data_IF_268142752265
#
_entry.id   IF_268142752265
#
_cell.length_a   1.000
_cell.length_b   1.000
_cell.length_c   1.000
_cell.angle_alpha   90.00
_cell.angle_beta   90.00
_cell.angle_gamma   90.00
#
_symmetry.space_group_name_H-M   'P 1'
#
loop_
_entity.id
_entity.type
_entity.pdbx_description
1 polymer ?
#
# COMPACT_ATOMS: atom_id res chain seq x y z
N UNK A 1 -29.80 -36.83 -29.38
CA UNK A 1 -28.87 -37.18 -28.10
C UNK A 1 -27.58 -36.35 -27.69
N UNK A 2 -27.82 -35.02 -27.93
CA UNK A 2 -26.64 -34.48 -27.24
C UNK A 2 -25.75 -34.61 -26.20
N UNK A 3 -24.74 -34.94 -25.45
CA UNK A 3 -24.27 -35.23 -24.75
C UNK A 3 -23.43 -34.24 -23.65
N UNK A 4 -23.91 -33.41 -22.82
CA UNK A 4 -23.75 -32.48 -22.00
C UNK A 4 -22.82 -32.67 -21.26
N UNK A 5 -21.03 -31.90 -21.18
CA UNK A 5 -19.83 -32.36 -20.68
C UNK A 5 -20.15 -32.23 -19.27
N UNK A 6 -21.06 -31.28 -18.47
CA UNK A 6 -20.98 -31.00 -17.38
C UNK A 6 -22.00 -31.66 -16.21
N UNK A 7 -22.54 -32.95 -17.18
CA UNK A 7 -23.27 -33.85 -16.05
C UNK A 7 -22.69 -34.29 -14.47
N UNK A 8 -21.88 -34.60 -14.23
CA UNK A 8 -20.47 -35.26 -13.93
C UNK A 8 -20.34 -34.26 -12.33
N UNK A 9 -20.76 -32.72 -12.54
CA UNK A 9 -20.40 -31.79 -11.51
C UNK A 9 -22.04 -30.92 -10.32
N UNK A 10 -23.13 -32.00 -10.56
CA UNK A 10 -23.85 -32.07 -9.64
C UNK A 10 -24.18 -32.75 -8.46
N UNK A 11 -23.52 -32.78 -7.65
CA UNK A 11 -23.38 -32.91 -6.06
C UNK A 11 -24.58 -32.58 -5.47
N UNK A 12 -25.91 -33.62 -5.23
CA UNK A 12 -27.15 -33.28 -4.38
C UNK A 12 -26.91 -32.40 -3.23
N UNK A 13 -28.07 -31.36 -2.87
CA UNK A 13 -27.85 -30.78 -1.90
C UNK A 13 -27.78 -31.80 -0.07
N UNK A 14 -27.02 -31.80 0.28
CA UNK A 14 -27.38 -32.17 1.16
C UNK A 14 -27.87 -31.54 2.63
N UNK A 15 -29.19 -31.62 3.27
CA UNK A 15 -29.88 -31.21 4.48
C UNK A 15 -28.82 -30.20 5.38
N UNK A 16 -28.66 -28.94 5.47
CA UNK A 16 -28.34 -28.07 6.66
C UNK A 16 -28.66 -27.97 8.01
N UNK A 17 -28.60 -29.77 8.43
CA UNK A 17 -28.81 -29.87 9.91
C UNK A 17 -28.06 -30.48 10.72
N UNK A 18 -26.94 -30.74 10.33
CA UNK A 18 -25.53 -32.03 11.01
C UNK A 18 -24.39 -31.21 10.91
N UNK A 19 -23.58 -29.64 11.73
CA UNK A 19 -22.85 -29.06 11.86
C UNK A 19 -22.83 -28.63 12.92
N UNK A 20 -23.24 -28.81 14.05
CA UNK A 20 -22.62 -28.23 15.20
C UNK A 20 -21.33 -28.64 15.48
N UNK A 21 -20.48 -27.52 15.01
CA UNK A 21 -18.71 -27.39 15.53
C UNK A 21 -18.62 -28.04 17.49
N UNK A 22 -18.22 -29.05 17.72
CA UNK A 22 -17.94 -29.57 18.69
C UNK A 22 -16.39 -28.53 19.04
N UNK A 23 -16.35 -27.36 19.07
CA UNK A 23 -15.15 -27.20 19.81
C UNK A 23 -14.90 -27.01 20.92
N UNK A 24 -13.30 -28.24 20.78
CA UNK A 24 -12.30 -28.13 21.69
C UNK A 24 -11.89 -27.56 21.37
N UNK A 25 -12.22 -25.91 22.22
CA UNK A 25 -11.28 -24.78 22.57
C UNK A 25 -10.31 -25.55 23.72
N UNK A 26 -8.98 -25.88 23.59
CA UNK A 26 -8.32 -27.01 24.17
C UNK A 26 -7.50 -25.46 24.63
N UNK A 27 -8.16 -25.23 26.10
CA UNK A 27 -7.20 -23.85 26.79
C UNK A 27 -6.15 -24.03 27.43
N UNK A 28 -5.13 -24.10 26.48
CA UNK A 28 -3.73 -24.14 26.76
C UNK A 28 -2.74 -23.19 25.67
N UNK A 29 -3.65 -22.28 24.82
CA UNK A 29 -2.45 -21.25 24.43
C UNK A 29 -2.64 -19.81 25.27
N UNK A 30 -3.77 -19.65 25.99
CA UNK A 30 -3.21 -18.37 26.62
C UNK A 30 -2.40 -18.29 27.71
N UNK A 31 -1.61 -19.36 28.19
CA UNK A 31 -0.96 -19.08 29.70
C UNK A 31 0.80 -19.34 28.57
N UNK A 32 0.92 -20.18 27.83
CA UNK A 32 1.80 -20.09 27.09
C UNK A 32 2.41 -18.68 26.29
N UNK A 33 1.46 -18.06 26.42
CA UNK A 33 1.29 -16.45 25.31
C UNK A 33 1.70 -15.22 26.95
N UNK A 34 0.58 -15.85 27.91
CA UNK A 34 0.85 -14.70 29.43
C UNK A 34 2.54 -15.01 29.43
N UNK A 35 2.88 -16.45 29.87
CA UNK A 35 4.16 -16.68 30.18
C UNK A 35 5.26 -16.18 29.20
N UNK A 36 5.33 -16.22 28.16
CA UNK A 36 5.86 -15.63 26.92
C UNK A 36 6.14 -14.01 26.97
N UNK A 37 5.15 -13.34 27.35
CA UNK A 37 5.16 -11.94 27.55
C UNK A 37 5.43 -11.40 28.97
N UNK A 38 5.45 -12.08 30.21
CA UNK A 38 6.31 -11.80 31.38
C UNK A 38 7.82 -12.24 31.09
N UNK A 39 8.18 -13.35 29.93
CA UNK A 39 9.59 -13.16 29.86
C UNK A 39 10.47 -12.50 29.28
N UNK A 40 9.13 -11.64 28.29
CA UNK A 40 10.01 -10.52 27.24
C UNK A 40 10.13 -9.30 28.21
N UNK A 41 9.29 -8.98 29.04
CA UNK A 41 9.14 -8.08 30.14
C UNK A 41 10.17 -7.35 31.14
N UNK A 42 10.20 -8.82 31.41
CA UNK A 42 11.72 -9.45 32.87
C UNK A 42 13.11 -9.26 31.90
N UNK A 43 13.15 -9.30 30.22
CA UNK A 43 15.05 -9.21 29.71
C UNK A 43 14.80 -7.79 29.52
N UNK A 44 13.52 -7.93 28.99
CA UNK A 44 13.71 -5.93 28.70
C UNK A 44 14.02 -5.06 29.95
N UNK A 45 13.55 -5.37 31.45
CA UNK A 45 13.97 -4.48 32.61
C UNK A 45 15.01 -4.82 32.82
N UNK A 46 16.00 -6.29 32.68
CA UNK A 46 17.11 -6.62 33.06
C UNK A 46 18.09 -5.87 32.15
N UNK A 47 17.57 -5.73 30.88
CA UNK A 47 18.50 -5.01 29.62
C UNK A 47 18.79 -3.53 30.25
N UNK A 48 17.63 -3.10 30.67
CA UNK A 48 17.41 -1.16 30.67
C UNK A 48 18.29 -1.23 32.19
N UNK A 49 17.91 -1.90 33.08
CA UNK A 49 19.07 -1.91 34.54
C UNK A 49 20.22 -2.11 34.51
N UNK A 50 20.54 -3.01 33.41
CA UNK A 50 22.12 -3.29 33.04
C UNK A 50 22.50 -2.39 32.07
N UNK A 51 21.74 -1.94 31.17
CA UNK A 51 22.31 -0.55 29.91
C UNK A 51 22.44 0.72 30.79
N UNK A 52 21.46 1.30 32.03
CA UNK A 52 21.62 2.25 33.13
C UNK A 52 23.01 2.55 33.57
N UNK A 53 23.47 1.11 34.00
CA UNK A 53 25.12 1.38 34.36
C UNK A 53 26.42 1.04 33.47
N UNK A 54 26.17 2.35 32.50
CA UNK A 54 27.17 2.77 32.19
C UNK A 54 27.24 4.27 32.07
N UNK A 55 28.52 4.87 32.43
CA UNK A 55 28.18 5.99 32.46
C UNK A 55 28.65 7.03 32.25
N UNK A 56 27.98 8.02 32.47
CA UNK A 56 28.37 9.82 31.76
C UNK A 56 29.42 10.04 31.26
N UNK A 57 29.03 9.09 29.71
CA UNK A 57 30.59 9.76 28.97
C UNK A 57 30.21 11.42 28.44
N UNK A 58 30.63 12.17 28.99
CA UNK A 58 31.61 13.54 28.75
C UNK A 58 31.01 14.08 27.66
N UNK A 59 30.54 15.49 27.48
CA UNK A 59 30.11 16.32 26.71
C UNK A 59 31.66 16.93 25.67
N UNK A 60 32.41 16.77 24.83
CA UNK A 60 33.48 17.37 24.20
C UNK A 60 33.13 18.96 24.00
N UNK A 61 34.37 19.52 24.67
CA UNK A 61 34.09 20.98 24.69
C UNK A 61 33.97 21.86 23.14
N UNK A 62 33.13 22.87 23.79
CA UNK A 62 33.35 24.20 22.57
C UNK A 62 34.25 24.69 22.82
N UNK A 63 34.46 24.95 21.18
CA UNK A 63 35.67 25.89 20.57
C UNK A 63 35.11 27.27 21.00
N UNK A 64 35.17 27.85 21.93
CA UNK A 64 35.05 29.41 21.92
C UNK A 64 35.76 29.74 21.51
N UNK A 65 35.78 30.94 20.55
CA UNK A 65 36.87 31.60 20.00
C UNK A 65 37.80 31.82 18.70
N UNK A 66 37.25 32.09 17.93
CA UNK A 66 38.18 33.21 17.07
C UNK A 66 37.42 33.46 16.06
N UNK A 67 37.51 35.16 16.15
CA UNK A 67 36.96 36.21 15.24
C UNK A 67 35.94 36.41 14.68
N UNK A 68 35.08 37.43 15.18
CA UNK A 68 34.15 38.24 14.20
C UNK A 68 34.68 39.12 13.53
N UNK A 69 35.16 38.33 12.24
CA UNK A 69 35.75 39.38 11.06
C UNK A 69 34.44 39.78 10.46
N UNK A 70 33.83 41.07 11.46
CA UNK A 70 33.37 42.30 10.44
C UNK A 70 33.68 42.52 9.04
N UNK A 71 33.29 42.12 8.47
CA UNK A 71 33.47 42.64 7.00
C UNK A 71 32.82 44.21 6.54
N UNK A 72 33.21 45.09 6.28
CA UNK A 72 32.60 46.11 6.16
C UNK A 72 30.81 45.89 5.38
N UNK A 73 30.04 46.41 5.92
CA UNK A 73 28.77 46.14 5.32
C UNK A 73 28.99 47.11 3.61
N UNK A 74 29.73 46.27 2.64
CA UNK A 74 29.64 46.71 1.29
C UNK A 74 27.66 47.50 1.06
N UNK A 75 27.49 48.26 0.97
CA UNK A 75 26.23 48.81 0.52
C UNK A 75 25.43 47.88 -0.99
N UNK A 76 24.32 47.57 -0.49
CA UNK A 76 23.46 46.33 -0.92
C UNK A 76 23.47 46.93 -2.37
N UNK A 77 24.07 46.47 -3.18
CA UNK A 77 24.12 46.98 -4.65
C UNK A 77 22.70 46.66 -4.91
N UNK A 78 22.15 47.32 -5.04
CA UNK A 78 20.72 47.18 -5.68
C UNK A 78 20.91 46.62 -7.25
N UNK A 79 20.76 45.37 -6.84
CA UNK A 79 20.24 44.34 -8.34
C UNK A 79 19.28 45.26 -9.13
N UNK A 80 19.24 46.03 -10.02
CA UNK A 80 18.49 46.84 -10.68
C UNK A 80 17.61 45.67 -10.85
N UNK A 81 16.07 46.37 -9.88
CA UNK A 81 14.98 45.78 -10.40
C UNK A 81 14.34 45.78 -11.73
N UNK A 82 14.82 44.69 -12.42
CA UNK A 82 13.84 44.26 -14.23
C UNK A 82 12.96 44.52 -13.50
N UNK A 83 12.35 46.13 -14.03
CA UNK A 83 11.29 46.78 -14.44
C UNK A 83 10.46 45.23 -14.85
N UNK A 84 9.23 45.08 -13.69
CA UNK A 84 8.31 43.71 -14.20
C UNK A 84 7.89 44.14 -15.50
N UNK A 85 7.89 43.89 -15.99
CA UNK A 85 7.68 43.75 -18.10
C UNK A 85 6.41 43.58 -17.87
N UNK A 86 5.07 44.40 -17.98
CA UNK A 86 3.58 44.37 -18.02
C UNK A 86 3.48 43.34 -18.92
N UNK A 87 2.88 42.35 -18.41
CA UNK A 87 2.53 41.33 -19.35
C UNK A 87 1.57 41.87 -20.59
N UNK A 88 1.95 41.37 -21.72
CA UNK A 88 1.29 41.49 -22.67
C UNK A 88 -0.03 40.53 -22.69
N UNK A 89 -1.55 41.18 -23.10
CA UNK A 89 -2.51 40.87 -23.29
C UNK A 89 -2.63 39.08 -23.52
N UNK A 90 -3.12 37.97 -23.04
CA UNK A 90 -3.69 36.71 -23.66
C UNK A 90 -4.07 36.72 -25.17
N UNK A 91 -4.68 37.36 -25.02
CA UNK A 91 -5.58 37.33 -26.76
C UNK A 91 -4.49 38.08 -27.66
N UNK A 92 -3.37 38.83 -27.47
CA UNK A 92 -2.51 38.38 -28.20
C UNK A 92 -1.66 37.56 -28.47
N UNK A 93 -1.72 36.48 -27.62
CA UNK A 93 -0.01 35.46 -27.66
C UNK A 93 -0.85 34.28 -27.89
N UNK A 94 -2.18 34.44 -27.58
CA UNK A 94 -3.26 32.93 -27.82
C UNK A 94 -3.25 32.60 -29.30
N UNK A 95 -3.12 31.34 -29.79
CA UNK A 95 -3.47 31.06 -30.74
C UNK A 95 -4.97 30.45 -30.99
N UNK A 96 -5.06 29.71 -32.42
CA UNK A 96 -6.54 29.69 -32.82
C UNK A 96 -7.16 28.40 -31.87
N UNK A 97 -6.60 27.74 -31.30
CA UNK A 97 -6.67 26.64 -30.44
C UNK A 97 -6.50 27.12 -28.60
N UNK A 98 -7.07 26.59 -28.20
CA UNK A 98 -6.95 27.68 -26.31
C UNK A 98 -5.44 26.40 -25.96
N UNK A 99 -4.69 25.70 -26.64
CA UNK A 99 -3.76 25.41 -26.07
C UNK A 99 -2.40 26.76 -25.49
N UNK A 100 -2.05 26.28 -24.34
CA UNK A 100 -1.02 26.91 -23.55
C UNK A 100 0.04 26.37 -24.26
N UNK A 101 0.72 26.69 -24.94
CA UNK A 101 1.86 26.37 -25.02
C UNK A 101 3.20 27.02 -24.29
N UNK A 102 4.83 27.02 -24.71
CA UNK A 102 6.03 27.74 -24.63
C UNK A 102 6.12 28.84 -24.89
N UNK A 103 5.19 28.76 -25.97
CA UNK A 103 5.38 29.98 -27.20
C UNK A 103 4.23 31.14 -26.38
N UNK A 104 3.39 30.82 -26.02
CA UNK A 104 2.55 31.98 -25.57
C UNK A 104 2.83 32.33 -24.34
N UNK A 105 3.76 31.73 -23.32
CA UNK A 105 4.44 31.67 -22.08
C UNK A 105 5.55 33.19 -22.53
N UNK A 106 6.28 32.46 -23.66
CA UNK A 106 7.35 33.57 -24.17
C UNK A 106 6.74 34.55 -24.60
N UNK A 107 5.96 34.93 -25.52
CA UNK A 107 5.26 36.15 -26.07
C UNK A 107 4.55 37.05 -25.07
N UNK A 108 3.95 36.36 -23.97
CA UNK A 108 3.67 37.34 -22.81
C UNK A 108 4.45 37.72 -21.62
N UNK A 109 5.82 37.07 -21.11
CA UNK A 109 6.20 36.95 -20.22
C UNK A 109 7.99 37.05 -20.69
N UNK A 110 8.40 37.08 -22.10
CA UNK A 110 9.27 37.77 -22.45
C UNK A 110 10.18 35.94 -22.06
N UNK A 111 11.74 36.38 -21.81
CA UNK A 111 12.60 34.94 -21.78
C UNK A 111 12.49 34.66 -19.84
N UNK A 112 12.16 33.41 -20.26
CA UNK A 112 12.03 33.01 -18.76
C UNK A 112 12.91 32.18 -18.35
N UNK A 113 13.18 32.16 -17.12
CA UNK A 113 14.20 31.37 -16.82
C UNK A 113 14.13 29.97 -16.62
N UNK A 114 15.13 28.99 -17.55
CA UNK A 114 14.74 27.77 -18.17
C UNK A 114 14.81 26.87 -16.51
N UNK A 115 13.99 25.79 -16.33
CA UNK A 115 14.11 24.93 -14.91
C UNK A 115 15.44 24.60 -14.55
N UNK A 116 15.76 25.31 -13.52
CA UNK A 116 17.43 24.76 -13.46
C UNK A 116 16.86 24.36 -11.88
N UNK A 117 17.19 22.89 -11.82
CA UNK A 117 17.50 21.92 -10.96
C UNK A 117 18.69 22.63 -9.77
N UNK A 118 18.67 23.86 -9.04
CA UNK A 118 19.37 24.20 -7.87
C UNK A 118 19.27 23.39 -6.97
N UNK A 119 20.00 22.56 -6.88
CA UNK A 119 20.41 21.72 -5.69
C UNK A 119 20.33 22.67 -4.08
N UNK A 120 20.55 23.92 -4.22
CA UNK A 120 20.32 24.96 -3.33
C UNK A 120 18.97 25.95 -2.99
N UNK A 121 17.59 25.33 -3.99
CA UNK A 121 16.81 26.03 -3.96
C UNK A 121 15.66 25.55 -3.03
N UNK A 122 16.09 26.35 -1.41
CA UNK A 122 14.78 25.71 -0.47
C UNK A 122 13.54 26.23 -0.70
N UNK A 123 12.22 25.59 -1.21
CA UNK A 123 11.03 25.79 -0.96
C UNK A 123 10.88 26.55 0.20
N UNK A 124 9.56 27.42 0.26
CA UNK A 124 9.25 27.68 1.42
C UNK A 124 9.00 26.74 2.32
N UNK A 125 9.16 25.42 2.37
CA UNK A 125 8.71 24.41 2.93
C UNK A 125 9.85 23.33 3.55
N UNK A 126 10.41 23.30 5.15
CA UNK A 126 11.00 22.38 5.21
C UNK A 126 11.60 20.92 4.61
N UNK A 127 12.80 20.72 4.30
CA UNK A 127 13.31 19.23 3.89
C UNK A 127 12.41 18.44 4.67
N UNK A 128 12.21 17.90 6.01
CA UNK A 128 11.27 17.29 6.58
C UNK A 128 10.03 17.22 6.73
N UNK A 129 9.19 18.33 6.40
CA UNK A 129 7.69 18.49 6.03
C UNK A 129 7.73 17.76 4.43
N UNK A 130 8.34 18.06 3.60
CA UNK A 130 8.43 17.62 2.34
C UNK A 130 8.42 16.17 2.27
N UNK A 131 9.57 15.42 2.99
CA UNK A 131 9.64 14.13 3.22
C UNK A 131 8.32 13.30 3.69
N UNK A 132 7.90 14.12 5.22
CA UNK A 132 6.86 13.43 5.96
C UNK A 132 5.12 13.89 5.26
N UNK A 133 5.06 14.48 3.92
CA UNK A 133 3.68 14.79 3.25
C UNK A 133 4.16 13.74 1.91
N UNK A 134 5.02 13.83 1.32
CA UNK A 134 5.24 12.47 0.08
C UNK A 134 5.32 11.27 0.89
N UNK A 135 5.75 10.80 1.70
CA UNK A 135 5.69 9.63 2.80
C UNK A 135 3.48 9.24 3.22
N UNK A 136 3.30 10.51 3.60
CA UNK A 136 1.98 10.22 3.92
C UNK A 136 0.80 10.12 2.15
N UNK A 137 1.06 11.03 1.29
CA UNK A 137 0.64 10.68 -0.15
C UNK A 137 1.03 9.13 -0.27
N UNK A 138 2.31 8.53 -0.20
CA UNK A 138 2.51 7.05 -0.35
C UNK A 138 1.88 6.26 0.38
N UNK A 139 1.44 6.32 1.33
CA UNK A 139 0.57 5.68 2.44
C UNK A 139 -0.76 5.78 1.92
N UNK A 140 -1.33 7.44 1.67
CA UNK A 140 -2.83 6.85 1.05
C UNK A 140 -2.81 6.77 -0.37
N UNK A 141 -2.10 6.68 -0.88
CA UNK A 141 -1.82 5.56 -2.76
C UNK A 141 -2.02 4.36 -2.16
N UNK A 142 -1.42 3.96 -1.35
CA UNK A 142 -1.42 2.34 -0.88
C UNK A 142 -2.33 1.96 -0.52
N UNK A 143 -2.91 2.58 0.26
CA UNK A 143 -4.46 2.35 1.48
C UNK A 143 -5.51 2.53 0.49
N UNK A 144 -5.57 3.03 -1.12
CA UNK A 144 -6.99 2.99 -2.07
C UNK A 144 -6.92 1.75 -2.27
N UNK A 145 -8.37 1.02 -1.44
CA UNK A 145 -8.64 0.13 -1.68
C UNK A 145 -7.75 -1.23 -1.86
N UNK A 146 -6.56 -1.83 -1.28
CA UNK A 146 -6.11 -2.57 -0.52
C UNK A 146 -6.89 -3.46 0.80
N UNK A 147 -7.62 -4.57 0.94
CA UNK A 147 -8.05 -5.18 1.65
C UNK A 147 -7.88 -6.91 2.21
N UNK A 148 -7.86 -7.68 2.45
CA UNK A 148 -7.83 -8.94 2.73
C UNK A 148 -9.22 -9.46 2.99
N UNK A 149 -9.62 -10.33 2.35
CA UNK A 149 -10.96 -10.91 2.03
C UNK A 149 -10.59 -12.91 2.71
N UNK A 150 -11.14 -13.65 3.81
CA UNK A 150 -11.26 -15.11 3.90
C UNK A 150 -12.09 -15.63 4.08
N UNK A 151 -12.58 -16.30 3.08
CA UNK A 151 -13.57 -17.22 2.92
C UNK A 151 -13.20 -18.70 3.51
N UNK A 152 -14.30 -19.66 3.47
CA UNK A 152 -14.16 -21.40 3.72
C UNK A 152 -14.84 -21.18 2.15
N UNK A 153 -13.54 -22.44 1.52
CA UNK A 153 -13.61 -22.43 0.21
C UNK A 153 -14.04 -24.37 0.20
N UNK A 154 -14.55 -24.90 -0.72
CA UNK A 154 -14.35 -26.49 -0.41
C UNK A 154 -13.62 -26.89 -1.26
N UNK A 155 -12.88 -28.19 -0.51
CA UNK A 155 -11.95 -28.64 -1.36
C UNK A 155 -12.19 -29.14 -3.06
N UNK A 156 -11.52 -29.25 -3.83
CA UNK A 156 -12.06 -29.53 -5.05
C UNK A 156 -12.94 -30.88 -4.94
N UNK A 157 -12.44 -31.96 -4.64
CA UNK A 157 -13.05 -33.61 -3.77
C UNK A 157 -14.17 -33.10 -2.78
N UNK A 158 -14.84 -32.20 -2.72
CA UNK A 158 -15.95 -32.26 -2.18
C UNK A 158 -15.82 -32.33 -0.22
N UNK A 159 -14.80 -33.20 -0.01
CA UNK A 159 -14.23 -33.83 1.05
C UNK A 159 -14.10 -32.95 2.62
N UNK A 160 -13.70 -31.72 1.95
CA UNK A 160 -12.82 -30.86 3.07
C UNK A 160 -13.27 -29.42 3.05
N UNK A 161 -12.85 -28.12 3.43
CA UNK A 161 -12.72 -27.19 3.75
C UNK A 161 -11.70 -26.27 3.99
N UNK A 162 -11.28 -25.44 2.83
CA UNK A 162 -9.95 -25.10 3.36
C UNK A 162 -10.44 -23.36 3.51
N UNK A 163 -9.75 -22.64 5.15
CA UNK A 163 -9.81 -21.47 4.99
C UNK A 163 -8.68 -20.54 3.90
N UNK A 164 -9.54 -20.14 3.21
CA UNK A 164 -8.36 -19.55 1.82
C UNK A 164 -9.09 -17.77 2.25
N UNK A 165 -7.25 -17.50 2.14
CA UNK A 165 -7.32 -15.89 2.17
C UNK A 165 -6.98 -15.18 1.12
N UNK A 166 -7.25 -14.17 0.31
CA UNK A 166 -6.54 -13.01 -0.37
C UNK A 166 -6.44 -11.78 -0.17
N UNK A 167 -5.51 -11.20 -1.12
CA UNK A 167 -5.68 -9.73 -1.17
C UNK A 167 -6.61 -9.07 -2.52
N UNK A 168 -7.56 -8.20 -2.18
CA UNK A 168 -8.30 -7.59 -3.28
C UNK A 168 -7.60 -5.68 -3.04
N UNK A 169 -7.20 -5.36 -4.41
CA UNK A 169 -6.64 -4.47 -4.77
C UNK A 169 -7.49 -3.76 -6.01
N UNK A 170 -8.45 -2.75 -5.54
CA UNK A 170 -8.58 -1.66 -6.61
C UNK A 170 -10.25 -2.18 -7.48
N UNK A 171 -10.64 -3.38 -6.62
CA UNK A 171 -11.75 -4.14 -6.12
C UNK A 171 -11.57 -5.35 -7.25
N UNK A 172 -10.11 -5.54 -7.44
CA UNK A 172 -9.97 -7.07 -8.43
C UNK A 172 -8.97 -7.80 -7.41
N UNK A 173 -9.23 -9.10 -7.34
CA UNK A 173 -8.90 -10.44 -6.81
C UNK A 173 -7.50 -10.21 -6.99
N UNK A 174 -6.07 -10.20 -6.27
CA UNK A 174 -5.20 -10.60 -6.73
C UNK A 174 -4.54 -12.10 -6.80
N UNK A 175 -4.66 -12.32 -8.02
CA UNK A 175 -3.97 -14.19 -8.17
C UNK A 175 -3.53 -15.03 -7.25
N UNK A 176 -2.22 -14.20 -7.02
CA UNK A 176 -1.02 -14.71 -6.60
C UNK A 176 -1.17 -14.52 -4.79
N UNK A 177 -2.13 -14.15 -4.17
CA UNK A 177 -2.16 -13.73 -2.62
C UNK A 177 -3.47 -15.05 -2.27
N UNK A 178 -3.76 -15.46 -3.59
CA UNK A 178 -5.04 -16.95 -2.92
C UNK A 178 -4.37 -17.83 -2.56
N UNK A 179 -5.12 -18.24 -1.64
CA UNK A 179 -4.68 -19.18 -0.54
C UNK A 179 -3.44 -19.00 0.25
N UNK A 180 -2.74 -17.87 0.55
CA UNK A 180 -1.38 -17.35 0.49
C UNK A 180 -1.05 -17.57 2.37
N UNK A 181 -1.70 -18.04 3.00
CA UNK A 181 -1.85 -18.45 4.31
C UNK A 181 -1.40 -19.54 4.54
N UNK A 182 -1.60 -20.64 3.28
CA UNK A 182 -1.24 -22.03 3.13
C UNK A 182 0.38 -21.86 2.57
N UNK A 183 1.28 -22.69 2.99
CA UNK A 183 2.69 -23.08 2.91
C UNK A 183 2.63 -23.38 1.17
N UNK A 184 3.20 -22.11 0.08
CA UNK A 184 3.29 -22.46 -1.38
C UNK A 184 4.33 -23.75 -1.67
N UNK A 185 3.74 -24.63 -2.77
CA UNK A 185 3.96 -25.52 -3.49
C UNK A 185 3.32 -26.92 -2.33
N UNK A 186 2.50 -26.79 -1.48
CA UNK A 186 2.18 -27.89 -0.47
C UNK A 186 0.98 -28.33 -1.74
N UNK A 187 0.36 -29.88 -0.98
CA UNK A 187 -0.98 -30.24 -1.36
C UNK A 187 -2.02 -29.38 -1.10
N UNK A 188 -2.24 -28.64 -0.25
CA UNK A 188 -3.11 -27.38 0.48
C UNK A 188 -3.20 -26.87 -0.21
N UNK A 189 -1.94 -26.14 -0.56
CA UNK A 189 -2.12 -24.90 -1.49
C UNK A 189 -2.57 -25.05 -2.52
N UNK A 190 -2.47 -26.04 -3.41
CA UNK A 190 -2.65 -26.47 -4.85
C UNK A 190 -4.28 -26.62 -4.51
N UNK A 191 -4.52 -27.37 -4.12
CA UNK A 191 -6.24 -27.81 -3.65
C UNK A 191 -7.22 -26.76 -3.35
N UNK A 192 -6.84 -25.81 -2.28
CA UNK A 192 -7.06 -24.73 -1.98
C UNK A 192 -7.61 -23.71 -2.81
N UNK A 193 -6.10 -23.47 -4.47
CA UNK A 193 -6.15 -22.68 -5.07
C UNK A 193 -7.55 -23.60 -6.19
N UNK A 194 -7.73 -24.51 -6.19
CA UNK A 194 -8.39 -25.63 -7.03
C UNK A 194 -9.75 -25.21 -6.53
N UNK A 195 -10.04 -25.28 -5.17
CA UNK A 195 -11.58 -24.89 -4.87
C UNK A 195 -11.82 -23.82 -4.47
N UNK A 196 -11.27 -22.87 -4.78
CA UNK A 196 -11.09 -21.70 -4.84
C UNK A 196 -11.34 -20.88 -6.10
N UNK A 197 -11.24 -21.75 -6.89
CA UNK A 197 -11.85 -21.19 -8.28
C UNK A 197 -13.00 -21.72 -8.67
N UNK A 198 -13.80 -22.68 -8.52
CA UNK A 198 -14.81 -23.38 -8.17
C UNK A 198 -15.67 -21.77 -7.43
N UNK A 199 -14.67 -21.88 -6.48
CA UNK A 199 -15.83 -20.92 -5.16
C UNK A 199 -16.38 -19.25 -6.29
N UNK A 200 -15.40 -19.00 -6.89
CA UNK A 200 -15.31 -17.66 -7.44
C UNK A 200 -16.37 -17.89 -8.75
N UNK A 201 -16.32 -19.29 -8.90
CA UNK A 201 -17.06 -18.88 -10.70
C UNK A 201 -18.48 -19.64 -9.86
N UNK A 202 -18.95 -19.76 -8.92
CA UNK A 202 -20.08 -20.15 -7.84
C UNK A 202 -20.80 -18.91 -7.52
N UNK A 203 -19.57 -17.80 -7.04
CA UNK A 203 -20.19 -16.31 -6.14
C UNK A 203 -20.01 -15.54 -7.11
N UNK A 204 -19.47 -15.52 -8.61
CA UNK A 204 -20.12 -15.08 -9.84
C UNK A 204 -21.15 -15.52 -10.06
N UNK A 205 -21.91 -16.46 -10.61
CA UNK A 205 -23.33 -16.64 -10.67
C UNK A 205 -24.27 -16.99 -9.69
N UNK A 206 -23.72 -16.47 -8.19
CA UNK A 206 -24.71 -16.03 -7.60
C UNK A 206 -25.52 -14.57 -7.76
N UNK A 207 -24.44 -13.48 -8.38
CA UNK A 207 -24.86 -12.51 -7.85
C UNK A 207 -24.36 -11.90 -7.15
N UNK A 208 -24.78 -10.42 -6.51
CA UNK A 208 -24.49 -9.71 -5.42
C UNK A 208 -24.17 -7.89 -5.97
N UNK A 209 -23.91 -7.70 -4.78
CA UNK A 209 -23.65 -6.14 -5.10
C UNK A 209 -22.73 -5.83 -6.96
N UNK A 210 -22.85 -5.08 -7.07
CA UNK A 210 -21.85 -5.09 -8.50
C UNK A 210 -20.59 -4.53 -8.65
N UNK A 211 -20.40 -4.05 -7.65
CA UNK A 211 -18.88 -4.24 -7.07
C UNK A 211 -18.31 -5.76 -6.76
N UNK A 212 -18.79 -6.21 -5.77
CA UNK A 212 -18.78 -8.05 -5.61
C UNK A 212 -18.38 -8.35 -6.48
N UNK A 213 -19.93 -8.38 -7.26
CA UNK A 213 -19.91 -9.01 -8.75
C UNK A 213 -18.90 -8.73 -9.78
N UNK A 214 -18.62 -7.94 -9.96
CA UNK A 214 -17.42 -7.87 -11.19
C UNK A 214 -16.27 -8.19 -10.55
N UNK A 215 -15.52 -8.13 -9.16
CA UNK A 215 -14.56 -8.82 -8.03
C UNK A 215 -14.63 -10.36 -8.77
N UNK A 216 -15.69 -10.93 -8.08
CA UNK A 216 -15.83 -12.36 -7.96
C UNK A 216 -15.72 -13.14 -9.56
N UNK A 217 -16.51 -12.56 -10.63
CA UNK A 217 -16.13 -12.74 -11.90
C UNK A 217 -15.11 -12.47 -12.60
N UNK A 218 -14.29 -11.29 -12.67
CA UNK A 218 -13.16 -11.44 -13.16
C UNK A 218 -12.06 -12.55 -12.40
N UNK A 219 -11.64 -12.79 -11.16
CA UNK A 219 -10.97 -13.35 -10.52
C UNK A 219 -11.37 -14.70 -11.37
N UNK A 220 -12.81 -15.15 -11.48
CA UNK A 220 -13.52 -16.90 -11.98
C UNK A 220 -13.26 -17.04 -13.39
N UNK A 221 -12.50 -15.63 -14.33
CA UNK A 221 -12.07 -16.02 -15.67
C UNK A 221 -10.59 -15.64 -15.93
N UNK A 222 -10.52 -14.84 -14.89
CA UNK A 222 -8.62 -14.60 -14.85
C UNK A 222 -7.90 -15.52 -13.81
N UNK A 223 -8.13 -16.10 -12.57
CA UNK A 223 -7.52 -16.69 -11.95
C UNK A 223 -7.15 -17.91 -12.80
N UNK A 224 -5.50 -18.43 -12.61
CA UNK A 224 -5.23 -19.72 -12.98
C UNK A 224 -5.06 -20.32 -11.64
N UNK A 225 -5.72 -21.34 -11.29
CA UNK A 225 -5.65 -22.15 -9.78
C UNK A 225 -4.12 -22.73 -10.20
N UNK A 226 -3.32 -23.35 -11.26
CA UNK A 226 -2.02 -24.06 -10.98
C UNK A 226 -0.96 -22.90 -11.27
N UNK A 227 -1.39 -21.41 -11.71
CA UNK A 227 -0.44 -20.62 -11.63
C UNK A 227 -0.82 -19.27 -11.31
#
# INVERSE_FOLDING_TARGET
>A
MKHDPDDWMRGEPLRADELRPRSRVVASSTLYRNVFLLMVILAGCAYFFLHERRPEQTAPPVPRDLEVRQTPAEPSRTTPQARAAIPQPLADCIKDGNVIDESVVRCRFGQHPEPRDDPQAQGMVSAAYLAQFKAGQQRVARQHQQFSETRLVQQWDGKAWYTAQWLVVDNQIDSTSVCANLRRGSIEFRECRKGAKIWFRDECRKGGDDASHQRYCSAASGFNPMG
#
